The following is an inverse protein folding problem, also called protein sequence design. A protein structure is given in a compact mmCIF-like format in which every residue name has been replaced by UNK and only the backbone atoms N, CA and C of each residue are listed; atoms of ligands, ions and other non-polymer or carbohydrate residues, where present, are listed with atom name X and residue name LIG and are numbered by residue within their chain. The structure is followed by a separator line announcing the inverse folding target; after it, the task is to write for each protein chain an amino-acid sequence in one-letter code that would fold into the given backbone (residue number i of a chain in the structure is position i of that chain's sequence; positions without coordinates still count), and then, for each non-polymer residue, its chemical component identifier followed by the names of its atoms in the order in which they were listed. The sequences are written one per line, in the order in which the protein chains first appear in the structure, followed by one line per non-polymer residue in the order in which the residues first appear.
data_IF_869137935841
#
_entry.id   IF_869137935841
#
_cell.length_a   1.000
_cell.length_b   1.000
_cell.length_c   1.000
_cell.angle_alpha   90.00
_cell.angle_beta   90.00
_cell.angle_gamma   90.00
#
_symmetry.space_group_name_H-M   'P 1'
#
loop_
_entity.id
_entity.type
_entity.pdbx_description
1 polymer ?
#
# COMPACT_ATOMS: atom_id res chain seq x y z
N UNK A 1 2.91 -12.16 -48.13
CA UNK A 1 2.07 -12.21 -47.28
C UNK A 1 2.71 -12.49 -45.86
N UNK A 2 2.90 -11.22 -45.29
CA UNK A 2 3.57 -11.19 -43.51
C UNK A 2 2.40 -10.58 -42.63
N UNK A 3 2.46 -12.20 -41.49
CA UNK A 3 1.52 -12.07 -40.50
C UNK A 3 2.36 -11.23 -39.38
N UNK A 4 2.16 -9.94 -38.98
CA UNK A 4 3.20 -9.49 -38.01
C UNK A 4 2.10 -9.67 -36.35
N UNK A 5 2.81 -10.66 -36.11
CA UNK A 5 2.12 -11.36 -34.17
C UNK A 5 2.32 -9.75 -33.74
N UNK A 6 1.29 -9.03 -33.58
CA UNK A 6 1.23 -8.12 -32.66
C UNK A 6 1.79 -8.45 -31.14
N UNK A 7 2.65 -8.31 -30.54
CA UNK A 7 2.41 -8.55 -29.24
C UNK A 7 1.46 -8.05 -28.10
N UNK A 8 0.89 -8.86 -27.91
CA UNK A 8 -0.38 -8.66 -26.91
C UNK A 8 0.64 -8.30 -25.46
N UNK A 9 1.04 -6.94 -24.99
CA UNK A 9 1.27 -6.51 -24.21
C UNK A 9 0.46 -6.88 -23.18
N UNK A 10 1.02 -7.79 -22.23
CA UNK A 10 0.51 -8.22 -21.18
C UNK A 10 0.61 -7.66 -19.98
N UNK A 11 -0.43 -6.94 -19.09
CA UNK A 11 -0.01 -6.44 -18.30
C UNK A 11 -0.35 -7.03 -16.79
N UNK A 12 0.91 -7.28 -16.40
CA UNK A 12 0.76 -8.21 -14.97
C UNK A 12 0.29 -7.30 -13.87
N UNK A 13 0.08 -7.93 -12.94
CA UNK A 13 -0.39 -6.94 -11.90
C UNK A 13 -0.37 -7.52 -10.63
N UNK A 14 -0.17 -7.53 -9.36
CA UNK A 14 -0.20 -8.10 -8.07
C UNK A 14 -1.24 -7.40 -7.38
N UNK A 15 -2.37 -8.62 -7.20
CA UNK A 15 -3.24 -7.89 -6.15
C UNK A 15 -3.73 -8.20 -5.02
N UNK A 16 -3.90 -7.19 -4.01
CA UNK A 16 -4.75 -6.99 -2.67
C UNK A 16 -5.76 -6.90 -2.01
N UNK A 17 -5.60 -6.90 -1.19
CA UNK A 17 -7.31 -6.46 -0.70
C UNK A 17 -6.68 -5.93 0.80
N UNK A 18 -7.65 -4.53 0.54
CA UNK A 18 -7.71 -3.75 2.07
C UNK A 18 -9.58 -4.01 2.49
N UNK A 19 -9.27 -4.25 3.73
CA UNK A 19 -10.34 -4.22 4.74
C UNK A 19 -10.28 -3.60 5.32
N UNK A 20 -12.52 -2.60 5.34
CA UNK A 20 -12.31 -1.33 6.57
C UNK A 20 -13.66 -2.62 6.82
N UNK A 21 -14.12 -1.66 8.27
CA UNK A 21 -15.70 -1.79 9.00
C UNK A 21 -16.42 -2.46 8.42
N UNK A 22 -16.57 -2.54 7.01
CA UNK A 22 -18.15 -2.76 6.30
C UNK A 22 -17.89 -3.33 5.34
N UNK A 23 -16.59 -3.76 4.34
CA UNK A 23 -16.24 -4.19 3.44
C UNK A 23 -14.41 -4.34 3.25
N UNK A 24 -14.64 -5.91 2.00
CA UNK A 24 -13.66 -5.94 1.36
C UNK A 24 -13.17 -5.41 0.26
N UNK A 25 -12.44 -4.25 0.02
CA UNK A 25 -11.76 -3.72 -1.90
C UNK A 25 -10.92 -4.65 -2.22
N UNK A 26 -10.66 -4.82 -3.02
CA UNK A 26 -9.51 -5.31 -4.16
C UNK A 26 -8.76 -4.17 -4.73
N UNK A 27 -7.52 -4.01 -4.35
CA UNK A 27 -6.83 -2.87 -5.13
C UNK A 27 -5.60 -3.61 -6.23
N UNK A 28 -4.42 -3.02 -7.39
CA UNK A 28 -3.60 -3.83 -7.88
C UNK A 28 -2.73 -2.98 -8.05
N UNK A 29 -1.32 -3.14 -7.95
CA UNK A 29 -0.07 -2.95 -8.50
C UNK A 29 0.72 -3.25 -9.77
N UNK A 30 1.33 -2.83 -10.40
CA UNK A 30 1.93 -3.45 -12.03
C UNK A 30 2.81 -3.89 -11.05
N UNK A 31 3.71 -4.90 -11.79
CA UNK A 31 4.25 -5.91 -11.15
C UNK A 31 5.55 -5.29 -10.97
N UNK A 32 6.09 -4.45 -12.53
CA UNK A 32 7.32 -3.78 -12.43
C UNK A 32 7.49 -2.61 -11.28
N UNK A 33 6.45 -2.29 -10.79
CA UNK A 33 6.59 -1.40 -9.37
C UNK A 33 7.14 -2.11 -8.32
N UNK A 34 6.49 -3.35 -8.15
CA UNK A 34 7.17 -4.17 -7.56
C UNK A 34 8.73 -4.55 -6.87
N UNK A 35 9.32 -4.19 -5.65
CA UNK A 35 10.85 -4.24 -5.15
C UNK A 35 10.52 -6.01 -4.47
N UNK A 36 9.37 -6.48 -3.90
CA UNK A 36 9.64 -7.17 -3.09
C UNK A 36 8.11 -7.47 -2.13
N UNK A 37 7.93 -8.27 -2.08
CA UNK A 37 6.64 -8.48 -0.73
C UNK A 37 6.63 -9.11 0.59
N UNK A 38 6.51 -8.88 1.31
CA UNK A 38 6.90 -9.24 2.72
C UNK A 38 6.19 -8.82 3.51
N UNK A 39 6.10 -9.73 4.70
CA UNK A 39 5.37 -9.43 6.34
C UNK A 39 6.43 -7.86 6.81
N UNK A 40 5.76 -6.98 7.51
CA UNK A 40 5.87 -5.77 7.74
C UNK A 40 6.58 -6.32 9.39
N UNK A 41 7.75 -5.92 9.65
CA UNK A 41 9.04 -6.44 10.46
C UNK A 41 8.70 -4.86 11.32
N UNK A 42 9.86 -4.63 12.35
CA UNK A 42 9.70 -3.95 13.77
C UNK A 42 9.42 -2.52 12.81
N UNK A 43 8.67 -1.66 12.86
CA UNK A 43 8.51 -0.31 12.60
C UNK A 43 9.68 0.97 13.70
N UNK A 44 10.39 1.69 13.52
CA UNK A 44 11.22 2.96 14.06
C UNK A 44 9.62 4.30 13.90
N UNK A 45 9.04 4.24 15.17
CA UNK A 45 8.24 5.85 14.98
C UNK A 45 8.97 6.88 13.86
N UNK A 46 8.34 7.83 13.44
CA UNK A 46 9.13 9.21 13.12
C UNK A 46 8.23 10.11 13.75
N UNK A 47 8.97 10.90 14.60
CA UNK A 47 8.29 12.07 15.18
C UNK A 47 8.06 13.24 14.27
N UNK A 48 6.40 13.81 14.04
CA UNK A 48 5.72 14.74 13.50
C UNK A 48 5.41 13.96 12.44
N UNK A 49 5.44 13.11 11.76
CA UNK A 49 5.61 12.29 10.49
C UNK A 49 3.82 12.73 10.29
N UNK A 50 2.88 12.37 8.83
CA UNK A 50 2.02 12.66 9.07
C UNK A 50 1.17 11.41 9.01
N UNK A 51 -0.19 11.43 9.78
CA UNK A 51 -0.88 10.07 10.52
C UNK A 51 -0.73 8.98 9.79
N UNK A 52 -0.81 8.60 8.32
CA UNK A 52 -0.48 7.40 7.59
C UNK A 52 1.29 7.11 7.45
N UNK A 53 2.03 7.80 8.35
CA UNK A 53 3.45 7.04 7.82
C UNK A 53 3.17 6.53 8.97
N UNK A 54 3.55 5.07 9.40
CA UNK A 54 3.64 4.49 10.51
C UNK A 54 5.02 4.51 11.42
N UNK A 55 5.95 4.72 10.50
CA UNK A 55 7.33 5.22 10.48
C UNK A 55 8.53 4.62 9.85
N UNK A 56 9.84 4.30 10.19
CA UNK A 56 10.71 3.45 8.96
C UNK A 56 10.91 1.80 9.61
N UNK A 57 11.52 1.76 8.27
CA UNK A 57 11.98 -0.22 9.22
C UNK A 57 13.16 -0.14 8.03
N UNK A 58 14.33 -1.12 8.61
CA UNK A 58 15.28 -1.26 8.18
C UNK A 58 15.01 -2.70 7.05
N UNK A 59 15.26 -2.67 5.71
CA UNK A 59 15.27 -3.85 4.95
C UNK A 59 16.04 -3.90 4.36
N UNK A 60 17.36 -4.80 4.86
CA UNK A 60 18.51 -5.31 4.42
C UNK A 60 19.26 -3.88 4.03
N UNK A 61 19.58 -3.41 5.17
CA UNK A 61 20.59 -2.53 5.60
C UNK A 61 20.05 -0.82 5.02
N UNK A 62 18.63 -0.91 3.94
CA UNK A 62 18.23 -0.02 3.53
C UNK A 62 16.91 0.93 4.47
N UNK A 63 17.34 2.06 5.17
CA UNK A 63 15.74 2.78 5.72
C UNK A 63 14.75 3.23 4.96
N UNK A 64 13.38 2.57 4.73
CA UNK A 64 12.76 2.34 4.20
C UNK A 64 11.12 2.95 5.10
N UNK A 65 10.59 4.09 4.24
CA UNK A 65 9.36 4.48 5.00
C UNK A 65 8.50 3.66 5.02
N UNK A 66 7.50 3.29 6.34
CA UNK A 66 6.42 2.09 6.04
C UNK A 66 4.82 3.13 6.17
N UNK A 67 4.16 2.93 5.48
CA UNK A 67 2.90 3.81 5.15
C UNK A 67 2.14 2.53 5.33
N UNK A 68 0.63 3.18 6.08
CA UNK A 68 -1.15 2.50 6.06
C UNK A 68 -1.69 2.85 5.04
N UNK A 69 -1.69 1.80 4.12
CA UNK A 69 -2.40 2.70 2.86
C UNK A 69 -3.89 2.78 3.17
N UNK A 70 -4.69 1.77 4.26
CA UNK A 70 -5.97 2.52 4.29
C UNK A 70 -6.18 3.93 4.87
N UNK A 71 -4.95 4.27 5.82
CA UNK A 71 -5.18 5.24 6.52
C UNK A 71 -5.02 6.54 5.17
N UNK A 72 -3.81 6.67 4.42
CA UNK A 72 -3.58 7.27 3.42
C UNK A 72 -4.32 7.68 2.03
N UNK A 73 -5.02 6.48 1.75
CA UNK A 73 -6.90 6.76 1.23
C UNK A 73 -7.81 7.04 1.99
N UNK A 74 -7.74 7.45 2.82
CA UNK A 74 -8.64 8.28 3.89
C UNK A 74 -10.14 6.63 4.08
N UNK A 75 -9.29 5.42 4.11
CA UNK A 75 -10.20 4.20 4.41
C UNK A 75 -10.43 4.11 5.81
N UNK A 76 -10.30 4.39 6.83
CA UNK A 76 -10.23 4.48 8.02
C UNK A 76 -10.80 4.91 9.01
N UNK A 77 -12.11 6.03 7.91
CA UNK A 77 -13.45 6.97 7.77
C UNK A 77 -14.25 6.26 9.21
N UNK A 78 -13.45 5.31 10.36
CA UNK A 78 -14.71 5.46 11.36
C UNK A 78 -14.56 5.95 12.17
N UNK A 79 -14.20 7.52 11.94
CA UNK A 79 -14.12 8.45 13.48
C UNK A 79 -15.00 9.31 13.88
N UNK A 80 -15.65 8.55 15.12
CA UNK A 80 -17.29 8.85 16.19
C UNK A 80 -16.36 10.29 16.64
N UNK A 81 -16.40 11.68 15.79
CA UNK A 81 -15.86 12.20 17.08
C UNK A 81 -16.98 12.64 17.55
N UNK A 82 -17.09 12.39 18.74
CA UNK A 82 -17.11 12.18 19.58
C UNK A 82 -16.47 13.63 20.85
N UNK A 83 -16.56 14.96 19.50
CA UNK A 83 -15.81 16.13 20.92
C UNK A 83 -16.79 16.59 21.32
N UNK A 84 -17.14 15.93 22.66
CA UNK A 84 -17.62 16.73 23.41
C UNK A 84 -16.62 18.09 23.87
N UNK A 85 -17.68 19.10 23.58
CA UNK A 85 -17.32 20.30 24.03
C UNK A 85 -18.69 21.09 24.54
#
# INVERSE_FOLDING_TARGET
MTVQLVSLDAFQLVTFSLVDSQKKENYAVPIEQIREIRAVESITKVPKAKSYVKGIMNLRGSIIPVIDVKEKLGLDSGVNTNSSK
#
